data_IF_968715833151
#
_entry.id   IF_968715833151
#
_cell.length_a   1.000
_cell.length_b   1.000
_cell.length_c   1.000
_cell.angle_alpha   90.00
_cell.angle_beta   90.00
_cell.angle_gamma   90.00
#
_symmetry.space_group_name_H-M   'P 1'
#
loop_
_entity.id
_entity.type
_entity.pdbx_description
1 polymer ?
#
# COMPACT_ATOMS: atom_id res chain seq x y z
N UNK A 1 9.65 15.37 3.00
CA UNK A 1 11.56 15.03 2.84
C UNK A 1 11.91 14.35 2.64
N UNK A 2 11.36 13.09 3.40
CA UNK A 2 12.08 11.91 2.57
C UNK A 2 11.79 11.47 1.11
N UNK A 3 10.44 11.31 0.76
CA UNK A 3 9.83 11.11 -0.44
C UNK A 3 10.63 12.18 -1.53
N UNK A 4 11.35 13.31 -1.44
CA UNK A 4 11.80 14.25 -1.87
C UNK A 4 13.31 13.61 -1.75
N UNK A 5 14.04 13.23 -1.44
CA UNK A 5 15.28 12.37 -1.30
C UNK A 5 15.34 11.00 -2.36
N UNK A 6 14.36 10.16 -2.47
CA UNK A 6 14.10 9.60 -3.48
C UNK A 6 13.41 10.00 -4.82
N UNK A 7 13.13 11.59 -5.06
CA UNK A 7 12.68 12.10 -6.33
C UNK A 7 11.17 11.68 -6.36
N UNK A 8 9.87 11.41 -5.35
CA UNK A 8 9.21 11.58 -5.61
C UNK A 8 8.40 12.91 -6.08
N UNK A 9 7.69 12.88 -7.23
CA UNK A 9 6.99 14.16 -7.27
C UNK A 9 5.81 14.54 -6.10
N UNK A 10 5.81 15.50 -5.84
CA UNK A 10 4.41 16.07 -4.72
C UNK A 10 3.71 16.50 -5.74
N UNK A 11 2.61 15.78 -5.84
CA UNK A 11 1.63 16.87 -6.80
C UNK A 11 0.65 17.93 -5.66
N UNK A 12 0.51 17.36 -4.49
CA UNK A 12 -0.23 18.34 -3.72
C UNK A 12 -0.05 17.85 -1.97
N UNK A 13 -0.04 19.37 -1.71
CA UNK A 13 -0.57 18.92 0.49
C UNK A 13 -1.84 19.47 0.23
N UNK A 14 -2.06 19.19 1.61
CA UNK A 14 -3.99 19.13 1.45
C UNK A 14 -3.41 19.46 3.13
N UNK A 15 -3.99 20.67 3.85
CA UNK A 15 -4.29 20.32 5.50
C UNK A 15 -5.87 20.25 5.39
N UNK A 16 -5.96 19.34 5.98
CA UNK A 16 -7.50 18.89 6.46
C UNK A 16 -7.99 18.67 8.03
N UNK A 17 -9.61 18.92 8.12
CA UNK A 17 -9.52 19.26 10.22
C UNK A 17 -9.20 17.85 10.49
N UNK A 18 -8.96 16.87 9.69
CA UNK A 18 -8.63 15.27 10.34
C UNK A 18 -6.84 15.16 10.12
N UNK A 19 -6.24 15.82 9.90
CA UNK A 19 -5.04 15.99 9.54
C UNK A 19 -4.41 16.52 8.33
N UNK A 20 -3.21 16.13 7.89
CA UNK A 20 -2.28 16.38 6.71
C UNK A 20 -2.50 15.39 5.92
N UNK A 21 -2.68 15.58 4.41
CA UNK A 21 -2.49 14.36 3.63
C UNK A 21 -1.28 15.23 2.06
N UNK A 22 -0.25 14.40 2.25
CA UNK A 22 0.27 14.82 1.25
C UNK A 22 0.53 13.92 -0.22
N UNK A 23 -0.05 14.47 -1.00
CA UNK A 23 -0.28 13.26 -2.64
C UNK A 23 0.97 14.13 -3.35
N UNK A 24 1.47 12.20 -3.62
CA UNK A 24 2.67 12.44 -4.57
C UNK A 24 2.12 11.57 -5.75
N UNK A 25 3.18 12.21 -7.11
CA UNK A 25 2.28 11.41 -8.18
C UNK A 25 3.09 9.87 -8.34
N UNK A 26 2.25 8.84 -7.25
CA UNK A 26 2.53 7.74 -6.48
C UNK A 26 2.62 6.36 -7.96
N UNK A 27 4.02 6.02 -8.42
CA UNK A 27 3.97 4.52 -9.58
C UNK A 27 3.63 3.69 -8.26
N UNK A 28 2.85 2.54 -8.74
CA UNK A 28 3.33 1.21 -7.94
C UNK A 28 4.06 0.63 -8.30
N UNK A 29 5.10 0.49 -8.98
CA UNK A 29 6.29 0.33 -9.36
C UNK A 29 7.63 0.69 -8.57
N UNK A 30 6.96 1.72 -7.75
CA UNK A 30 8.66 1.95 -7.00
C UNK A 30 8.78 1.09 -6.04
N UNK A 31 10.61 0.69 -5.73
CA UNK A 31 11.13 -0.33 -4.92
C UNK A 31 10.48 -0.25 -3.94
N UNK A 32 10.01 -1.05 -2.81
CA UNK A 32 9.25 -1.09 -1.76
C UNK A 32 10.21 -0.67 -0.59
N UNK A 33 11.31 -0.72 -0.17
CA UNK A 33 12.29 0.13 0.35
C UNK A 33 12.08 1.29 0.48
N UNK A 34 12.27 1.91 -0.53
CA UNK A 34 12.19 3.25 -0.27
C UNK A 34 10.59 3.72 0.10
N UNK A 35 9.33 3.38 -0.72
CA UNK A 35 8.24 3.27 0.38
C UNK A 35 8.37 2.90 1.88
N UNK A 36 8.68 1.91 2.17
CA UNK A 36 9.28 1.64 4.00
C UNK A 36 9.75 2.62 4.06
N UNK A 37 10.61 3.46 4.11
CA UNK A 37 11.48 4.92 4.23
C UNK A 37 10.66 5.73 4.82
N UNK A 38 9.69 5.73 3.41
CA UNK A 38 9.09 7.30 3.39
C UNK A 38 7.34 6.98 4.06
N UNK A 39 6.86 5.76 4.19
CA UNK A 39 5.86 5.28 5.28
C UNK A 39 7.05 5.27 7.05
N UNK A 40 7.72 5.26 7.63
CA UNK A 40 8.22 4.58 8.59
C UNK A 40 8.54 6.28 9.29
N UNK A 41 8.62 7.22 8.05
CA UNK A 41 9.41 8.51 8.36
C UNK A 41 8.30 9.22 8.80
N UNK A 42 6.80 9.29 9.04
CA UNK A 42 5.86 9.45 9.77
C UNK A 42 5.62 9.51 11.47
N UNK A 43 5.88 7.71 11.59
CA UNK A 43 5.89 7.61 12.62
C UNK A 43 6.90 8.07 14.03
N UNK A 44 8.16 7.84 12.95
CA UNK A 44 9.39 9.00 13.64
C UNK A 44 9.65 10.40 13.81
N UNK A 45 8.58 11.07 13.23
CA UNK A 45 8.83 12.42 13.30
C UNK A 45 7.68 12.89 14.16
N UNK A 46 6.50 11.80 14.19
CA UNK A 46 5.67 11.98 15.46
C UNK A 46 6.49 11.69 16.91
N UNK A 47 7.45 10.95 16.92
CA UNK A 47 8.28 10.67 18.07
C UNK A 47 8.72 11.75 18.09
N UNK A 48 9.75 12.38 17.40
CA UNK A 48 10.76 13.00 17.64
C UNK A 48 10.09 14.54 18.31
N UNK A 49 9.15 14.81 17.61
CA UNK A 49 8.08 15.94 17.97
C UNK A 49 7.59 15.67 19.10
N UNK A 50 7.07 14.80 19.96
CA UNK A 50 6.87 14.51 21.60
C UNK A 50 7.99 14.58 22.10
N UNK A 51 9.57 14.18 22.30
CA UNK A 51 10.56 14.30 22.88
C UNK A 51 10.72 15.94 23.23
N UNK A 52 10.32 16.54 22.01
CA UNK A 52 10.74 18.00 21.84
C UNK A 52 9.89 18.74 23.09
N UNK A 53 8.77 18.37 22.97
CA UNK A 53 7.29 19.03 23.59
C UNK A 53 6.86 18.48 25.01
N UNK A 54 7.44 17.33 24.93
CA UNK A 54 6.81 16.50 26.23
C UNK A 54 7.68 17.38 27.53
N UNK A 55 8.18 17.90 27.31
CA UNK A 55 9.00 19.27 28.75
C UNK A 55 8.44 19.98 29.02
N UNK A 56 7.26 20.82 28.55
CA UNK A 56 6.51 21.73 28.36
C UNK A 56 5.03 21.65 28.38
N UNK A 57 4.57 20.57 27.87
CA UNK A 57 3.15 20.01 27.82
C UNK A 57 3.15 18.49 28.01
N UNK A 58 2.51 17.71 28.86
CA UNK A 58 1.77 16.98 29.15
C UNK A 58 0.89 16.21 28.25
N UNK A 59 1.91 15.78 27.16
CA UNK A 59 0.48 15.16 26.15
C UNK A 59 0.66 13.28 25.64
N UNK A 60 1.41 13.04 26.59
CA UNK A 60 1.73 11.21 26.69
C UNK A 60 0.44 10.58 26.06
N UNK A 61 -0.33 11.22 26.64
CA UNK A 61 -1.63 9.91 26.30
C UNK A 61 -1.83 10.04 24.99
N UNK A 62 -2.27 11.18 24.42
CA UNK A 62 -2.20 11.56 23.29
C UNK A 62 -1.26 10.79 22.35
N UNK A 63 -0.37 11.05 22.55
CA UNK A 63 1.01 10.83 21.22
C UNK A 63 1.19 9.62 21.44
N UNK A 64 0.99 8.84 22.33
CA UNK A 64 1.07 7.38 22.06
C UNK A 64 -0.38 6.58 21.74
N UNK A 65 -1.72 7.18 22.10
CA UNK A 65 -2.65 6.92 20.85
C UNK A 65 -2.91 7.15 19.65
N UNK A 66 -2.32 8.27 19.43
CA UNK A 66 -2.29 8.51 17.73
C UNK A 66 -0.81 7.55 17.09
N UNK A 67 -0.02 7.32 17.70
CA UNK A 67 0.99 6.59 17.46
C UNK A 67 0.58 5.26 17.05
N UNK A 68 -0.06 4.64 18.11
CA UNK A 68 -0.54 3.52 18.12
C UNK A 68 -2.15 3.04 17.34
N UNK A 69 -2.55 4.12 17.04
CA UNK A 69 -3.70 3.93 15.84
C UNK A 69 -2.96 4.38 14.72
N UNK A 70 -2.13 5.24 14.48
CA UNK A 70 -1.54 4.96 12.73
C UNK A 70 -1.28 3.96 12.43
N UNK A 71 -0.25 3.03 13.96
CA UNK A 71 0.22 1.76 13.16
C UNK A 71 -0.53 0.78 13.21
N UNK A 72 -2.14 0.85 13.38
CA UNK A 72 -2.91 -0.15 13.24
C UNK A 72 -3.22 -0.65 11.84
N UNK A 73 -3.26 -2.12 11.42
CA UNK A 73 -2.88 -3.02 10.28
C UNK A 73 -4.64 -2.64 9.89
N UNK A 74 -4.96 -1.59 9.71
CA UNK A 74 -6.89 -1.30 8.89
C UNK A 74 -6.32 -0.19 7.72
N UNK A 75 -6.48 -0.39 6.47
CA UNK A 75 -6.71 0.66 5.48
C UNK A 75 -7.81 1.62 5.70
N UNK A 76 -7.44 2.80 5.67
CA UNK A 76 -6.13 3.19 5.08
C UNK A 76 -4.76 4.14 5.78
N UNK A 77 -4.67 2.87 7.33
CA UNK A 77 -3.68 3.93 7.86
C UNK A 77 -2.18 2.87 7.98
N UNK A 78 -1.49 4.05 7.98
CA UNK A 78 0.08 4.06 7.74
C UNK A 78 0.56 2.27 7.96
N UNK A 79 -0.40 1.56 9.29
CA UNK A 79 0.21 0.04 9.66
C UNK A 79 -0.34 -0.98 8.49
N UNK A 80 -1.34 -0.24 8.02
CA UNK A 80 -1.72 -1.38 6.82
C UNK A 80 -0.83 -0.97 5.24
N UNK A 81 -0.01 -0.15 5.17
CA UNK A 81 0.68 0.46 4.14
C UNK A 81 2.03 -0.41 4.44
N UNK A 82 2.03 -0.29 5.70
CA UNK A 82 3.68 -1.57 5.82
C UNK A 82 3.30 -2.42 5.84
N UNK A 83 2.54 -2.67 6.39
CA UNK A 83 2.15 -4.68 5.96
C UNK A 83 1.74 -5.30 4.32
N UNK A 84 1.10 -4.36 3.82
CA UNK A 84 1.39 -4.37 2.33
C UNK A 84 2.86 -4.50 1.64
N UNK A 85 3.79 -3.37 2.49
CA UNK A 85 4.86 -3.52 1.56
C UNK A 85 5.46 -4.59 2.29
N UNK A 86 5.33 -5.39 3.02
CA UNK A 86 5.78 -6.34 3.77
C UNK A 86 5.54 -7.53 3.15
N UNK A 87 4.28 -7.66 2.65
CA UNK A 87 3.44 -8.85 2.08
C UNK A 87 4.11 -9.12 0.61
N UNK A 88 4.50 -7.83 0.23
CA UNK A 88 4.97 -7.48 -1.50
C UNK A 88 5.88 -8.11 -1.25
N UNK A 89 6.47 -8.15 -0.44
CA UNK A 89 8.13 -9.13 -0.61
C UNK A 89 8.45 -10.49 -0.65
N UNK A 90 7.02 -10.41 0.21
CA UNK A 90 7.01 -12.22 0.66
C UNK A 90 5.76 -12.64 -0.62
N UNK A 91 4.78 -12.32 -0.88
CA UNK A 91 3.59 -12.55 -2.03
C UNK A 91 3.53 -11.65 -3.42
N UNK A 92 3.07 -12.64 -4.30
CA UNK A 92 2.99 -12.05 -5.60
C UNK A 92 1.82 -10.39 -5.03
N UNK A 93 1.88 -9.66 -5.76
CA UNK A 93 1.21 -8.05 -5.62
C UNK A 93 0.07 -8.17 -5.80
N UNK A 94 -0.72 -8.79 -6.20
CA UNK A 94 -2.03 -8.88 -6.21
C UNK A 94 -2.99 -9.41 -4.84
N UNK A 95 -1.99 -10.73 -4.43
CA UNK A 95 -1.80 -11.30 -3.36
C UNK A 95 -1.72 -10.81 -2.31
N UNK A 96 -0.98 -9.90 -2.00
CA UNK A 96 -0.80 -8.85 -0.75
C UNK A 96 -1.82 -7.99 -0.63
N UNK A 97 -2.22 -7.37 -1.90
CA UNK A 97 -3.45 -7.21 -1.35
C UNK A 97 -4.76 -7.19 -0.80
N UNK A 98 -4.89 -8.27 -1.82
CA UNK A 98 -6.23 -9.15 -0.42
C UNK A 98 -5.67 -9.58 0.75
N UNK A 99 -4.91 -9.95 1.04
CA UNK A 99 -4.27 -10.27 2.38
C UNK A 99 -4.32 -9.03 3.10
N UNK A 100 -3.98 -7.44 2.60
CA UNK A 100 -3.60 -6.70 3.63
C UNK A 100 -5.12 -6.54 3.64
N UNK A 101 -6.33 -6.30 3.33
CA UNK A 101 -7.64 -5.85 3.18
C UNK A 101 -8.05 -7.06 4.26
N UNK A 102 -7.53 -8.10 4.15
CA UNK A 102 -8.80 -9.53 5.00
C UNK A 102 -8.29 -9.04 5.91
N UNK A 103 -6.83 -8.76 6.52
CA UNK A 103 -6.62 -8.33 7.92
C UNK A 103 -6.96 -7.32 8.60
N UNK A 104 -7.05 -6.13 7.70
CA UNK A 104 -7.57 -4.75 7.94
C UNK A 104 -9.38 -5.22 8.31
N UNK A 105 -9.93 -5.67 7.46
CA UNK A 105 -11.90 -6.30 8.12
C UNK A 105 -11.25 -7.31 9.60
N UNK A 106 -10.73 -8.08 9.52
CA UNK A 106 -10.74 -9.02 10.61
C UNK A 106 -10.37 -7.99 12.17
N UNK A 107 -9.57 -7.36 12.01
CA UNK A 107 -9.20 -6.47 13.19
C UNK A 107 -10.07 -5.17 13.34
N UNK A 108 -10.59 -4.56 12.08
CA UNK A 108 -11.59 -3.84 12.64
C UNK A 108 -13.16 -4.74 13.00
N UNK A 109 -13.13 -5.62 12.67
CA UNK A 109 -14.03 -6.24 13.64
C UNK A 109 -13.97 -6.81 14.90
N UNK A 110 -12.85 -7.32 14.72
CA UNK A 110 -12.55 -7.10 16.69
C UNK A 110 -12.75 -5.95 17.02
N UNK A 111 -12.39 -4.88 16.81
CA UNK A 111 -12.43 -3.38 17.56
C UNK A 111 -13.57 -3.27 17.84
N UNK A 112 -14.41 -3.37 16.68
CA UNK A 112 -16.19 -3.10 16.57
C UNK A 112 -16.58 -4.08 17.78
N UNK A 113 -16.05 -5.35 17.87
CA UNK A 113 -16.84 -6.06 19.20
C UNK A 113 -16.24 -5.45 20.74
N UNK A 114 -14.96 -5.20 20.59
CA UNK A 114 -14.22 -4.67 21.66
C UNK A 114 -14.85 -3.34 22.41
N UNK A 115 -15.01 -2.35 21.44
CA UNK A 115 -16.25 -1.24 21.62
C UNK A 115 -17.64 -1.68 22.42
N UNK A 116 -18.06 -2.83 21.90
CA UNK A 116 -19.65 -3.08 22.44
C UNK A 116 -19.23 -3.46 23.45
N UNK A 117 -18.64 -3.74 24.57
CA UNK A 117 -17.99 -4.56 25.85
C UNK A 117 -17.61 -3.24 26.50
N UNK A 118 -17.31 -2.16 25.79
CA UNK A 118 -16.38 -1.22 26.90
C UNK A 118 -17.25 0.41 27.00
N UNK A 119 -17.49 1.43 27.55
CA UNK A 119 -18.45 2.42 27.72
C UNK A 119 -18.28 3.09 26.50
N UNK A 120 -19.66 3.19 26.30
CA UNK A 120 -19.88 3.61 25.22
C UNK A 120 -19.40 5.20 24.40
N UNK A 121 -18.52 4.76 23.21
CA UNK A 121 -17.80 6.17 22.79
C UNK A 121 -18.19 6.40 21.09
N UNK A 122 -19.57 7.03 20.71
CA UNK A 122 -19.97 7.37 19.79
C UNK A 122 -18.66 7.46 18.75
N UNK A 123 -17.49 8.77 18.97
CA UNK A 123 -16.68 8.42 17.94
C UNK A 123 -15.59 7.72 17.51
N UNK A 124 -15.40 6.76 18.42
CA UNK A 124 -14.85 5.94 18.50
C UNK A 124 -15.67 4.92 17.24
N UNK A 125 -16.68 4.28 17.79
CA UNK A 125 -17.56 3.49 16.99
C UNK A 125 -17.62 4.14 15.46
N UNK A 126 -18.17 5.61 15.39
CA UNK A 126 -17.75 6.69 13.85
C UNK A 126 -16.91 6.15 13.19
N UNK A 127 -15.30 6.29 13.90
CA UNK A 127 -14.54 6.35 13.16
C UNK A 127 -14.22 5.00 12.96
N UNK A 128 -14.84 3.71 13.57
CA UNK A 128 -14.15 2.90 13.20
C UNK A 128 -15.19 1.89 11.67
N UNK A 129 -16.46 2.43 11.98
CA UNK A 129 -17.33 2.50 10.81
C UNK A 129 -16.95 3.20 9.57
N UNK A 130 -16.04 4.54 9.62
CA UNK A 130 -15.21 4.76 8.20
C UNK A 130 -14.79 3.98 8.03
N UNK A 131 -13.18 3.25 9.05
CA UNK A 131 -12.32 2.48 8.24
C UNK A 131 -12.94 1.40 7.74
N UNK A 132 -14.40 0.88 7.82
CA UNK A 132 -14.67 -0.84 7.65
C UNK A 132 -15.24 -0.20 6.19
N UNK A 133 -15.48 1.33 5.95
CA UNK A 133 -16.10 1.36 4.98
C UNK A 133 -15.00 1.79 3.65
N UNK A 134 -14.00 2.04 4.37
CA UNK A 134 -12.73 2.35 2.81
C UNK A 134 -11.78 1.46 2.88
N UNK A 135 -12.07 0.19 4.06
CA UNK A 135 -11.44 -0.72 3.41
C UNK A 135 -12.35 -1.85 2.72
N UNK A 136 -14.05 -1.72 2.48
CA UNK A 136 -14.35 -2.04 1.79
C UNK A 136 -14.60 -1.86 -0.02
N UNK A 137 -14.26 -0.07 -0.17
CA UNK A 137 -14.01 0.47 -1.16
C UNK A 137 -12.54 0.11 -2.01
N UNK A 138 -11.35 -0.52 -0.72
CA UNK A 138 -10.21 -0.35 -1.17
C UNK A 138 -10.63 -1.67 -2.22
N UNK A 139 -11.32 -2.46 -1.58
CA UNK A 139 -10.89 -4.22 -2.32
C UNK A 139 -11.80 -4.26 -3.32
N UNK A 140 -13.12 -2.93 -3.41
CA UNK A 140 -13.47 -2.83 -4.94
C UNK A 140 -12.63 -2.37 -5.62
N UNK A 141 -11.29 -1.63 -5.53
CA UNK A 141 -10.29 -1.30 -6.39
C UNK A 141 -9.61 -2.15 -6.56
N UNK A 142 -8.99 -2.99 -6.07
CA UNK A 142 -7.70 -4.17 -6.09
C UNK A 142 -7.04 -3.63 -7.74
N UNK A 143 -8.92 -4.75 -8.37
CA UNK A 143 -8.52 -4.81 -9.58
C UNK A 143 -7.70 -3.53 -10.79
N UNK A 144 -8.33 -2.68 -10.16
CA UNK A 144 -8.06 -1.44 -10.75
C UNK A 144 -6.13 -1.15 -10.48
N UNK A 145 -5.86 -1.40 -9.27
CA UNK A 145 -4.70 -0.91 -8.61
C UNK A 145 -3.70 -1.99 -9.36
N UNK A 146 -3.87 -3.51 -9.70
CA UNK A 146 -3.54 -4.16 -10.35
C UNK A 146 -3.41 -3.95 -12.01
N UNK A 147 -4.53 -3.47 -12.80
CA UNK A 147 -4.49 -3.50 -13.82
C UNK A 147 -3.37 -1.67 -14.08
N UNK A 148 -3.37 -0.80 -12.95
CA UNK A 148 -2.21 -0.04 -12.73
C UNK A 148 -1.22 -0.74 -12.75
N UNK A 149 -0.85 -1.80 -12.16
CA UNK A 149 0.40 -1.90 -12.08
C UNK A 149 1.41 -2.71 -13.46
N UNK A 150 0.27 -2.99 -14.12
CA UNK A 150 0.54 -3.74 -15.23
C UNK A 150 0.90 -2.75 -16.11
N UNK A 151 0.03 -1.90 -16.45
CA UNK A 151 0.06 -1.16 -17.16
C UNK A 151 1.45 0.55 -17.05
N UNK A 152 1.93 0.27 -15.85
CA UNK A 152 3.43 1.02 -15.85
C UNK A 152 4.39 0.09 -15.96
N UNK A 153 4.55 -0.94 -15.99
CA UNK A 153 5.28 -2.30 -16.71
C UNK A 153 5.06 -2.32 -18.43
N UNK A 154 3.95 -1.78 -18.47
CA UNK A 154 3.87 -1.63 -20.53
C UNK A 154 4.35 -0.54 -20.82
N UNK A 155 4.31 0.76 -20.22
CA UNK A 155 5.04 2.05 -20.41
C UNK A 155 6.39 2.29 -20.33
N UNK A 156 7.17 1.65 -18.98
CA UNK A 156 8.26 1.95 -18.43
C UNK A 156 9.23 0.63 -18.55
N UNK A 157 10.57 0.74 -18.96
CA UNK A 157 11.54 -0.04 -18.50
C UNK A 157 11.82 0.07 -16.61
N UNK A 158 11.74 -0.58 -16.23
CA UNK A 158 11.67 -1.01 -14.36
C UNK A 158 13.10 -1.49 -14.50
N UNK A 159 13.90 -0.16 -14.29
CA UNK A 159 15.27 -1.03 -13.65
C UNK A 159 15.64 -2.28 -12.73
N UNK A 160 14.73 -2.99 -12.94
CA UNK A 160 14.31 -4.29 -11.65
C UNK A 160 15.38 -5.30 -12.05
N UNK A 161 16.82 -5.33 -11.37
CA UNK A 161 17.79 -6.62 -11.65
C UNK A 161 17.10 -8.14 -11.02
N UNK A 162 16.24 -8.62 -10.07
CA UNK A 162 15.69 -9.82 -9.79
C UNK A 162 15.12 -10.49 -10.80
N UNK A 163 15.36 -11.27 -11.44
CA UNK A 163 14.00 -12.46 -11.88
C UNK A 163 13.77 -13.28 -11.30
N UNK A 164 11.84 -13.37 -11.80
CA UNK A 164 11.39 -14.81 -11.31
C UNK A 164 10.82 -15.48 -12.34
N UNK A 165 10.99 -17.06 -12.36
CA UNK A 165 9.94 -17.50 -13.59
C UNK A 165 8.69 -18.13 -13.13
N UNK A 166 7.70 -17.78 -14.17
CA UNK A 166 6.37 -17.68 -13.82
C UNK A 166 5.50 -18.81 -15.09
N UNK A 167 5.35 -20.09 -14.44
CA UNK A 167 5.20 -21.25 -15.29
C UNK A 167 3.12 -20.87 -15.60
N UNK A 168 2.60 -20.51 -17.06
CA UNK A 168 1.99 -20.18 -17.79
C UNK A 168 1.52 -18.95 -17.59
N UNK A 169 0.35 -18.57 -18.43
CA UNK A 169 0.02 -17.10 -18.37
C UNK A 169 -0.81 -16.60 -17.31
N UNK A 170 -0.28 -16.44 -16.05
CA UNK A 170 -0.88 -15.70 -14.66
C UNK A 170 -0.08 -14.58 -14.18
N UNK A 171 -0.73 -13.41 -14.93
CA UNK A 171 -0.36 -12.08 -14.52
C UNK A 171 -0.40 -11.87 -12.58
N UNK A 172 -1.25 -12.85 -11.87
CA UNK A 172 -1.90 -13.15 -10.81
C UNK A 172 -0.41 -13.40 -10.08
N UNK A 173 0.43 -13.81 -10.68
CA UNK A 173 1.44 -14.12 -9.65
C UNK A 173 3.07 -13.29 -9.89
N UNK A 174 2.70 -11.99 -10.35
CA UNK A 174 3.70 -11.12 -10.13
C UNK A 174 4.19 -10.32 -8.97
N UNK A 175 5.64 -10.36 -8.92
CA UNK A 175 5.94 -9.41 -7.95
C UNK A 175 6.50 -8.11 -8.10
N UNK A 176 6.38 -7.37 -7.09
CA UNK A 176 6.83 -6.29 -7.15
C UNK A 176 7.91 -5.62 -7.84
N UNK A 177 9.09 -6.03 -6.75
CA UNK A 177 10.04 -6.31 -7.09
C UNK A 177 10.72 -7.25 -7.75
N UNK A 178 10.31 -7.11 -8.71
CA UNK A 178 11.36 -8.68 -9.77
C UNK A 178 10.71 -8.17 -11.11
N UNK A 179 11.44 -8.61 -11.88
CA UNK A 179 11.31 -8.54 -13.61
C UNK A 179 11.08 -10.53 -13.44
N UNK A 180 9.92 -10.77 -15.03
CA UNK A 180 9.10 -11.71 -14.77
C UNK A 180 9.78 -12.78 -16.34
N UNK A 181 10.09 -13.66 -16.34
CA UNK A 181 10.27 -14.66 -17.11
C UNK A 181 8.56 -15.49 -17.41
N UNK A 182 8.62 -15.55 -18.42
CA UNK A 182 7.06 -16.60 -18.25
C UNK A 182 7.57 -17.97 -19.02
N UNK A 183 7.24 -19.22 -18.60
CA UNK A 183 7.63 -20.23 -19.75
C UNK A 183 6.01 -20.80 -19.84
N UNK A 184 5.52 -20.70 -21.39
CA UNK A 184 4.96 -21.16 -22.17
C UNK A 184 5.13 -22.30 -22.79
N UNK A 185 4.30 -23.76 -22.55
CA UNK A 185 4.83 -24.18 -23.70
C UNK A 185 6.30 -24.80 -24.03
N UNK A 186 6.98 -24.88 -22.85
CA UNK A 186 8.23 -24.94 -22.52
C UNK A 186 9.32 -23.87 -23.14
N UNK A 187 8.65 -22.78 -23.72
CA UNK A 187 9.11 -21.79 -24.51
C UNK A 187 9.59 -20.96 -23.33
N UNK A 188 10.58 -19.74 -23.23
CA UNK A 188 10.37 -18.31 -21.97
C UNK A 188 10.36 -17.50 -22.60
N UNK A 189 9.56 -16.48 -22.28
CA UNK A 189 9.00 -15.45 -22.87
C UNK A 189 9.16 -14.45 -22.16
N UNK A 190 9.62 -12.67 -22.21
CA UNK A 190 9.88 -12.30 -21.41
C UNK A 190 8.85 -11.44 -21.45
N UNK A 191 8.49 -10.75 -20.10
CA UNK A 191 8.24 -10.18 -19.32
C UNK A 191 7.38 -8.74 -20.21
N UNK A 192 7.93 -8.14 -21.27
CA UNK A 192 7.47 -7.12 -22.07
C UNK A 192 6.42 -7.48 -22.98
N UNK A 193 6.67 -8.86 -23.96
CA UNK A 193 6.04 -9.59 -24.93
C UNK A 193 4.90 -10.00 -24.12
N UNK A 194 4.79 -10.47 -23.08
CA UNK A 194 3.78 -10.79 -22.69
C UNK A 194 2.52 -9.91 -21.98
N UNK A 195 2.83 -8.67 -21.90
CA UNK A 195 2.18 -7.41 -21.33
C UNK A 195 1.65 -7.00 -22.31
N UNK A 196 2.98 -6.85 -23.77
CA UNK A 196 2.36 -6.31 -24.86
C UNK A 196 1.03 -6.66 -25.71
N UNK A 197 1.30 -8.24 -25.22
CA UNK A 197 0.00 -9.44 -25.76
C UNK A 197 -1.41 -9.13 -25.54
N UNK A 198 -1.28 -8.44 -24.10
CA UNK A 198 -2.48 -8.11 -23.35
C UNK A 198 -3.25 -6.98 -23.62
N UNK A 199 -2.71 -5.56 -23.86
CA UNK A 199 -2.45 -3.86 -24.15
C UNK A 199 -2.48 -3.36 -25.46
N UNK A 200 -1.69 -3.82 -26.50
CA UNK A 200 -1.61 -3.78 -27.72
C UNK A 200 -2.84 -5.08 -28.86
N UNK A 201 -4.25 -4.91 -28.16
CA UNK A 201 -5.17 -5.53 -28.52
C UNK A 201 -5.58 -5.21 -29.97
N UNK A 202 -4.91 -4.75 -30.75
CA UNK A 202 -4.93 -4.00 -31.93
C UNK A 202 -3.97 -4.45 -32.77
N UNK A 203 -3.12 -5.52 -32.87
CA UNK A 203 -3.03 -6.39 -34.36
C UNK A 203 -2.72 -7.46 -34.19
N UNK A 204 -4.62 -8.02 -34.45
CA UNK A 204 -4.53 -8.78 -35.09
C UNK A 204 -4.44 -8.37 -36.57
N UNK A 205 -3.00 -9.31 -37.00
CA UNK A 205 -2.86 -9.61 -38.13
C UNK A 205 -2.67 -11.07 -38.71
N UNK A 206 -4.12 -11.39 -38.50
CA UNK A 206 -4.44 -12.84 -39.65
C UNK A 206 -5.71 -12.43 -40.19
#
# INVERSE_FOLDING_TARGET
MFGILFKWKIEKIMIMPFGGLTIFKERINLPIIEEVIVCIAGPIFQIIYYVLICKYVDIRSIHYNLLIFNLLPIVPLDGSKLLNLFLNKIFPFKLGLYLTNYFSIIISFIFLIIIFYTEWNLILFLTMVLLVFKTLCEIKNINYLFNKFLLERYIEDIGIKKFKYIHGINFGKMYRDYKHIFIINKKPYTEREIIRKRFDLERKIW
#
